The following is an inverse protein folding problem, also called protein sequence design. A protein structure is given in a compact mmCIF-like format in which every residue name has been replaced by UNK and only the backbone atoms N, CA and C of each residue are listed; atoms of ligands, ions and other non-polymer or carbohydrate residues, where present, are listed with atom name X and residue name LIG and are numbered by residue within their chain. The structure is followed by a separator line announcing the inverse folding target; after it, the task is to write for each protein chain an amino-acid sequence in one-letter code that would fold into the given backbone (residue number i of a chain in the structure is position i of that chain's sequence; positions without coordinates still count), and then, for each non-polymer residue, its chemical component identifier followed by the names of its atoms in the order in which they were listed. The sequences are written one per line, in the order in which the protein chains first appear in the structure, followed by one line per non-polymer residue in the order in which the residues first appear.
data_IF_161835192892
#
_entry.id   IF_161835192892
#
_cell.length_a   1.000
_cell.length_b   1.000
_cell.length_c   1.000
_cell.angle_alpha   90.00
_cell.angle_beta   90.00
_cell.angle_gamma   90.00
#
_symmetry.space_group_name_H-M   'P 1'
#
loop_
_entity.id
_entity.type
_entity.pdbx_description
1 polymer ?
#
# COMPACT_ATOMS: atom_id res chain seq x y z
N UNK A 1 -30.03 -15.71 -35.51
CA UNK A 1 -29.92 -14.65 -35.32
C UNK A 1 -28.82 -14.13 -36.24
N UNK A 2 -28.67 -13.14 -36.78
CA UNK A 2 -27.25 -12.63 -37.57
C UNK A 2 -26.77 -11.47 -36.85
N UNK A 3 -25.75 -11.15 -36.82
CA UNK A 3 -24.86 -10.23 -35.77
C UNK A 3 -23.72 -9.53 -37.03
N UNK A 4 -24.43 -8.36 -37.54
CA UNK A 4 -23.66 -8.12 -38.58
C UNK A 4 -22.54 -6.72 -37.47
N UNK A 5 -20.97 -7.29 -37.82
CA UNK A 5 -19.79 -6.68 -37.01
C UNK A 5 -18.92 -5.98 -38.05
N UNK A 6 -18.85 -4.70 -37.62
CA UNK A 6 -17.72 -3.67 -38.58
C UNK A 6 -16.81 -3.43 -37.57
N UNK A 7 -15.86 -3.82 -38.29
CA UNK A 7 -14.85 -3.29 -37.85
C UNK A 7 -14.20 -1.88 -38.66
N UNK A 8 -14.44 -0.83 -38.24
CA UNK A 8 -13.63 0.27 -38.67
C UNK A 8 -12.20 1.10 -38.95
N UNK A 9 -11.68 -0.03 -38.18
CA UNK A 9 -10.08 0.71 -38.32
C UNK A 9 -9.23 -0.31 -39.16
N UNK A 10 -9.70 -1.48 -39.29
CA UNK A 10 -9.08 -2.08 -40.38
C UNK A 10 -10.45 -2.49 -41.47
N UNK A 11 -11.26 -1.70 -41.63
CA UNK A 11 -11.94 -1.84 -42.62
C UNK A 11 -12.93 -3.13 -42.96
N UNK A 12 -13.17 -3.91 -42.01
CA UNK A 12 -13.64 -4.95 -42.13
C UNK A 12 -15.30 -5.07 -42.39
N UNK A 13 -16.12 -6.16 -42.40
CA UNK A 13 -17.43 -6.18 -42.43
C UNK A 13 -17.49 -7.76 -41.93
N UNK A 14 -17.65 -8.32 -41.14
CA UNK A 14 -18.32 -9.85 -41.12
C UNK A 14 -19.69 -10.07 -40.28
N UNK A 15 -20.57 -11.05 -40.80
CA UNK A 15 -21.36 -11.69 -39.87
C UNK A 15 -21.29 -12.84 -39.47
N UNK A 16 -21.87 -13.05 -38.02
CA UNK A 16 -21.88 -14.08 -37.53
C UNK A 16 -23.59 -14.54 -37.04
N UNK A 17 -23.77 -15.70 -36.86
CA UNK A 17 -24.85 -16.42 -37.12
C UNK A 17 -24.93 -17.22 -35.39
N UNK A 18 -25.50 -16.68 -34.39
CA UNK A 18 -25.86 -17.52 -33.34
C UNK A 18 -27.23 -17.78 -32.88
N UNK A 19 -27.24 -18.61 -32.07
CA UNK A 19 -28.87 -19.07 -31.85
C UNK A 19 -28.95 -17.98 -30.55
N UNK A 20 -30.44 -17.32 -30.66
CA UNK A 20 -30.33 -16.44 -29.88
C UNK A 20 -30.52 -16.50 -28.12
N UNK A 21 -31.21 -17.81 -27.63
CA UNK A 21 -31.09 -18.19 -26.26
C UNK A 21 -29.87 -18.19 -26.13
N UNK A 22 -28.61 -18.85 -26.64
CA UNK A 22 -27.62 -18.77 -26.36
C UNK A 22 -26.80 -17.48 -26.23
N UNK A 23 -27.04 -16.55 -27.31
CA UNK A 23 -26.55 -14.99 -26.95
C UNK A 23 -26.86 -14.69 -25.53
N UNK A 24 -28.06 -14.45 -25.40
CA UNK A 24 -28.70 -13.67 -24.27
C UNK A 24 -28.30 -14.68 -22.91
N UNK A 25 -27.81 -15.67 -22.94
CA UNK A 25 -27.33 -16.60 -21.70
C UNK A 25 -26.18 -16.07 -21.45
N UNK A 26 -25.09 -16.22 -22.73
CA UNK A 26 -23.99 -16.33 -22.27
C UNK A 26 -23.49 -14.64 -22.22
N UNK A 27 -24.26 -13.58 -23.10
CA UNK A 27 -23.83 -12.01 -23.21
C UNK A 27 -25.50 -11.24 -22.86
N UNK A 28 -25.12 -11.10 -21.26
CA UNK A 28 -26.17 -10.55 -20.76
C UNK A 28 -26.72 -9.17 -21.10
N UNK A 29 -25.27 -8.35 -21.69
CA UNK A 29 -25.54 -7.13 -21.95
C UNK A 29 -26.99 -7.21 -23.32
N UNK A 30 -26.99 -8.31 -23.89
CA UNK A 30 -28.08 -8.22 -25.05
C UNK A 30 -29.54 -8.44 -24.66
N UNK A 31 -29.59 -9.48 -23.74
CA UNK A 31 -30.28 -9.54 -22.47
C UNK A 31 -31.92 -8.67 -22.28
N UNK A 32 -30.89 -7.01 -22.08
CA UNK A 32 -31.41 -6.20 -21.91
C UNK A 32 -31.98 -5.32 -22.88
N UNK A 33 -31.94 -5.40 -24.42
CA UNK A 33 -32.42 -5.18 -25.87
C UNK A 33 -33.06 -6.09 -26.36
N UNK A 34 -32.86 -7.41 -26.02
CA UNK A 34 -33.46 -8.75 -26.37
C UNK A 34 -34.87 -9.17 -25.89
N UNK A 35 -35.04 -8.58 -24.94
CA UNK A 35 -36.18 -9.26 -23.96
C UNK A 35 -37.90 -8.73 -24.30
N UNK A 36 -38.02 -8.05 -24.83
CA UNK A 36 -39.12 -7.30 -25.35
C UNK A 36 -39.84 -7.75 -26.34
N UNK A 37 -40.85 -8.47 -26.09
CA UNK A 37 -41.99 -9.33 -27.14
C UNK A 37 -41.73 -10.07 -28.22
N UNK A 38 -42.17 -11.31 -28.16
CA UNK A 38 -41.83 -12.33 -29.08
C UNK A 38 -42.26 -11.93 -30.89
N UNK A 39 -42.46 -11.00 -31.06
CA UNK A 39 -43.18 -10.91 -32.11
C UNK A 39 -42.47 -9.84 -33.26
N UNK A 40 -41.52 -8.85 -32.48
CA UNK A 40 -40.85 -7.79 -32.97
C UNK A 40 -39.67 -8.44 -33.77
N UNK A 41 -39.06 -9.84 -33.76
CA UNK A 41 -37.54 -10.03 -34.03
C UNK A 41 -37.24 -10.39 -35.24
N UNK A 42 -37.84 -10.17 -36.09
CA UNK A 42 -37.45 -10.81 -37.70
C UNK A 42 -36.92 -9.43 -38.32
N UNK A 43 -37.12 -8.32 -37.71
CA UNK A 43 -36.67 -7.15 -38.03
C UNK A 43 -35.29 -6.11 -36.87
N UNK A 44 -35.10 -6.73 -36.09
CA UNK A 44 -33.96 -6.41 -35.29
C UNK A 44 -32.76 -6.63 -35.98
N UNK A 45 -32.07 -5.71 -36.44
CA UNK A 45 -30.59 -5.93 -37.27
C UNK A 45 -29.70 -5.65 -36.43
N UNK A 46 -28.20 -6.71 -35.60
CA UNK A 46 -27.62 -6.32 -34.60
C UNK A 46 -26.65 -5.93 -35.43
N UNK A 47 -25.95 -4.41 -35.07
CA UNK A 47 -24.82 -4.20 -35.81
C UNK A 47 -23.74 -3.98 -34.31
N UNK A 48 -22.88 -4.55 -34.41
CA UNK A 48 -21.64 -4.25 -33.34
C UNK A 48 -20.26 -3.44 -34.29
N UNK A 49 -20.23 -2.69 -33.60
CA UNK A 49 -18.59 -1.83 -34.04
C UNK A 49 -17.40 -2.12 -32.76
N UNK A 50 -16.76 -3.00 -33.50
CA UNK A 50 -15.37 -3.77 -32.90
C UNK A 50 -14.69 -4.59 -33.73
N UNK A 51 -12.90 -4.79 -33.17
CA UNK A 51 -12.21 -5.96 -33.50
C UNK A 51 -12.97 -7.25 -34.00
N UNK A 52 -13.61 -7.13 -35.46
CA UNK A 52 -13.49 -8.57 -35.95
C UNK A 52 -13.57 -9.94 -35.33
N UNK A 53 -11.67 -9.74 -34.90
CA UNK A 53 -11.28 -10.87 -35.01
C UNK A 53 -11.87 -11.64 -33.03
N UNK A 54 -11.76 -10.33 -32.24
CA UNK A 54 -12.14 -10.45 -30.88
C UNK A 54 -13.44 -11.16 -30.78
N UNK A 55 -14.34 -10.35 -31.92
CA UNK A 55 -15.75 -10.56 -31.68
C UNK A 55 -15.51 -12.21 -32.70
N UNK A 56 -15.22 -12.68 -33.25
CA UNK A 56 -15.08 -14.23 -33.82
C UNK A 56 -14.96 -15.04 -32.53
N UNK A 57 -13.34 -14.68 -31.78
CA UNK A 57 -12.88 -15.12 -30.89
C UNK A 57 -14.43 -15.44 -29.56
N UNK A 58 -14.83 -14.35 -29.74
CA UNK A 58 -16.15 -14.58 -28.40
C UNK A 58 -17.40 -15.52 -28.52
N UNK A 59 -17.45 -15.12 -29.74
CA UNK A 59 -18.52 -15.96 -30.72
C UNK A 59 -17.97 -17.88 -30.64
N UNK A 60 -16.79 -17.74 -30.94
CA UNK A 60 -16.90 -19.51 -30.22
C UNK A 60 -16.72 -18.99 -29.39
N UNK A 61 -16.46 -18.92 -28.50
CA UNK A 61 -16.35 -18.80 -26.83
C UNK A 61 -17.72 -19.45 -26.54
N UNK A 62 -18.75 -18.17 -26.66
CA UNK A 62 -20.20 -18.72 -26.46
C UNK A 62 -20.51 -20.09 -27.20
N UNK A 63 -20.16 -20.44 -28.01
CA UNK A 63 -20.46 -21.31 -28.61
C UNK A 63 -19.97 -23.09 -28.35
N UNK A 64 -18.66 -22.63 -27.18
CA UNK A 64 -17.53 -23.38 -26.87
C UNK A 64 -18.42 -25.29 -25.70
N UNK A 65 -19.57 -24.58 -25.76
CA UNK A 65 -20.95 -25.99 -25.14
C UNK A 65 -22.27 -26.65 -26.20
N UNK A 66 -21.84 -26.27 -27.36
CA UNK A 66 -22.99 -26.85 -28.18
C UNK A 66 -22.16 -27.77 -29.09
N UNK A 67 -23.17 -28.56 -29.37
CA UNK A 67 -22.80 -29.83 -30.16
C UNK A 67 -22.72 -29.82 -31.23
N UNK A 68 -22.51 -28.78 -31.93
CA UNK A 68 -22.28 -27.92 -33.78
C UNK A 68 -20.89 -28.12 -33.74
N UNK A 69 -20.38 -27.72 -32.40
CA UNK A 69 -18.87 -26.93 -31.94
C UNK A 69 -17.88 -27.93 -31.49
N UNK A 70 -18.33 -29.13 -31.07
CA UNK A 70 -17.28 -30.25 -30.30
C UNK A 70 -16.23 -30.89 -31.37
N UNK A 71 -15.82 -30.83 -32.45
CA UNK A 71 -14.89 -31.12 -33.49
C UNK A 71 -13.94 -29.68 -33.38
N UNK A 72 -14.34 -28.48 -32.97
CA UNK A 72 -13.72 -27.33 -32.91
C UNK A 72 -12.66 -27.36 -31.79
N UNK A 73 -12.07 -26.48 -32.11
CA UNK A 73 -10.58 -26.15 -30.39
C UNK A 73 -11.17 -25.54 -30.12
N UNK A 74 -11.63 -24.88 -28.55
CA UNK A 74 -12.17 -24.15 -27.66
C UNK A 74 -10.92 -23.23 -27.97
N UNK A 75 -11.39 -21.52 -27.95
CA UNK A 75 -10.80 -20.64 -27.81
C UNK A 75 -9.77 -20.52 -27.37
N UNK A 76 -8.68 -20.38 -26.94
CA UNK A 76 -7.60 -20.02 -25.50
C UNK A 76 -7.03 -18.72 -25.77
N UNK A 77 -6.79 -18.45 -24.62
CA UNK A 77 -6.98 -16.49 -24.06
C UNK A 77 -4.95 -16.85 -24.50
N UNK A 78 -4.55 -15.63 -25.41
CA UNK A 78 -3.21 -15.70 -25.50
C UNK A 78 -2.84 -13.94 -24.80
N UNK A 79 -1.23 -13.75 -24.62
CA UNK A 79 -1.15 -12.68 -24.32
C UNK A 79 -1.07 -11.51 -25.12
N UNK A 80 -1.47 -11.39 -26.37
CA UNK A 80 -1.96 -10.25 -27.31
C UNK A 80 -3.35 -9.98 -27.78
N UNK A 81 -4.59 -11.09 -27.02
CA UNK A 81 -5.79 -10.89 -27.04
C UNK A 81 -6.06 -10.32 -25.77
N UNK A 82 -5.35 -10.95 -24.24
CA UNK A 82 -6.74 -10.70 -23.33
C UNK A 82 -7.24 -9.71 -22.96
N UNK A 83 -6.25 -8.67 -23.04
CA UNK A 83 -6.62 -7.33 -22.47
C UNK A 83 -8.59 -6.73 -23.83
N UNK A 84 -8.01 -7.16 -25.04
CA UNK A 84 -9.21 -6.65 -25.85
C UNK A 84 -10.38 -7.50 -25.62
N UNK A 85 -10.13 -9.40 -25.31
CA UNK A 85 -11.30 -9.99 -24.68
C UNK A 85 -12.06 -9.52 -23.35
N UNK A 86 -10.73 -8.72 -22.76
CA UNK A 86 -11.67 -8.96 -20.97
C UNK A 86 -12.35 -7.44 -21.25
N UNK A 87 -12.35 -6.53 -21.95
CA UNK A 87 -12.71 -4.99 -21.97
C UNK A 87 -14.32 -5.42 -22.60
N UNK A 88 -14.12 -6.28 -23.97
CA UNK A 88 -15.26 -6.13 -24.63
C UNK A 88 -15.95 -7.85 -23.83
N UNK A 89 -15.57 -8.69 -23.27
CA UNK A 89 -16.37 -9.28 -22.19
C UNK A 89 -16.99 -8.71 -20.64
N UNK A 90 -16.43 -7.69 -20.14
CA UNK A 90 -16.94 -6.70 -19.35
C UNK A 90 -17.96 -6.12 -19.60
N UNK A 91 -18.03 -5.39 -21.44
CA UNK A 91 -18.66 -4.41 -21.85
C UNK A 91 -20.15 -5.81 -22.03
N UNK A 92 -19.89 -6.29 -22.42
CA UNK A 92 -20.82 -7.55 -22.90
C UNK A 92 -21.71 -8.35 -21.32
N UNK A 93 -21.25 -8.25 -20.77
CA UNK A 93 -21.60 -8.56 -19.37
C UNK A 93 -21.22 -10.47 -19.52
N UNK A 94 -20.07 -11.03 -19.74
CA UNK A 94 -20.20 -11.88 -19.58
C UNK A 94 -19.23 -12.40 -18.70
N UNK A 95 -19.38 -12.99 -17.04
CA UNK A 95 -19.24 -12.57 -16.26
C UNK A 95 -17.79 -13.52 -15.81
N UNK A 96 -18.12 -15.12 -16.65
CA UNK A 96 -17.12 -16.20 -16.26
C UNK A 96 -16.23 -15.82 -16.98
N UNK A 97 -16.17 -15.15 -18.10
CA UNK A 97 -14.93 -15.23 -19.22
C UNK A 97 -14.41 -13.85 -18.27
N UNK A 98 -14.99 -12.81 -18.01
CA UNK A 98 -14.34 -11.95 -17.51
C UNK A 98 -13.24 -12.34 -16.00
N UNK A 99 -14.25 -13.31 -15.45
CA UNK A 99 -13.28 -13.92 -14.25
C UNK A 99 -11.97 -15.07 -15.33
N UNK A 100 -12.20 -15.53 -15.86
CA UNK A 100 -10.92 -16.35 -16.45
C UNK A 100 -9.96 -15.07 -17.45
N UNK A 101 -10.08 -14.04 -17.89
CA UNK A 101 -9.79 -13.22 -18.16
C UNK A 101 -8.69 -12.19 -17.10
N UNK A 102 -8.72 -12.05 -16.30
CA UNK A 102 -8.38 -11.60 -15.03
C UNK A 102 -7.12 -12.31 -13.91
N UNK A 103 -8.05 -13.82 -14.18
CA UNK A 103 -6.81 -14.95 -13.57
C UNK A 103 -5.74 -15.13 -14.55
N UNK A 104 -6.25 -15.01 -15.78
CA UNK A 104 -4.89 -15.10 -16.57
C UNK A 104 -3.99 -13.87 -16.98
N UNK A 105 -4.50 -13.29 -16.47
CA UNK A 105 -4.03 -11.72 -16.44
C UNK A 105 -2.55 -11.68 -15.05
N UNK A 106 -3.39 -12.55 -13.99
CA UNK A 106 -2.42 -12.51 -13.01
C UNK A 106 -1.24 -13.03 -13.36
N UNK A 107 -1.77 -14.37 -13.86
CA UNK A 107 -0.15 -15.43 -14.27
C UNK A 107 0.34 -14.89 -15.32
N UNK A 108 0.42 -14.26 -15.99
CA UNK A 108 0.44 -14.13 -17.42
C UNK A 108 0.87 -12.47 -17.53
N UNK A 109 1.14 -11.85 -16.64
CA UNK A 109 1.07 -10.24 -16.84
C UNK A 109 2.56 -9.87 -17.26
N UNK A 110 3.64 -10.41 -17.12
CA UNK A 110 4.92 -10.15 -17.53
C UNK A 110 4.99 -10.26 -19.44
N UNK A 111 3.85 -11.53 -20.13
CA UNK A 111 4.17 -11.43 -21.18
C UNK A 111 3.39 -10.69 -22.00
N UNK A 112 2.22 -10.05 -20.82
CA UNK A 112 1.05 -9.39 -21.11
C UNK A 112 1.29 -8.18 -21.84
N UNK A 113 2.54 -7.45 -21.14
CA UNK A 113 3.07 -6.45 -20.95
C UNK A 113 4.09 -5.60 -22.04
N UNK A 114 4.45 -6.82 -22.32
CA UNK A 114 5.34 -7.34 -23.56
C UNK A 114 4.78 -7.17 -24.61
N UNK A 115 3.34 -7.49 -25.26
CA UNK A 115 2.41 -7.71 -26.51
C UNK A 115 1.98 -5.73 -26.68
N UNK A 116 2.22 -5.46 -27.58
CA UNK A 116 1.59 -4.10 -28.08
C UNK A 116 -0.01 -3.53 -27.91
N UNK A 117 -0.54 -4.06 -26.61
CA UNK A 117 -1.52 -3.70 -26.46
C UNK A 117 -1.96 -1.93 -25.57
N UNK A 118 -2.92 -1.93 -25.64
CA UNK A 118 -3.32 -0.44 -25.11
C UNK A 118 -4.06 -1.00 -23.81
N UNK A 119 -3.50 -0.78 -22.97
CA UNK A 119 -3.81 -1.34 -21.13
C UNK A 119 -4.50 0.12 -20.78
N UNK A 120 -4.65 0.95 -21.52
CA UNK A 120 -5.33 2.09 -20.89
C UNK A 120 -6.61 2.67 -20.77
N UNK A 121 -7.76 1.26 -21.36
CA UNK A 121 -8.91 1.27 -21.83
C UNK A 121 -9.41 0.37 -20.31
N UNK A 122 -8.60 0.02 -19.50
CA UNK A 122 -8.78 -0.80 -18.67
C UNK A 122 -9.96 -0.27 -17.73
N UNK A 123 -10.97 -0.19 -16.99
CA UNK A 123 -11.65 0.56 -16.35
C UNK A 123 -10.94 0.37 -14.76
N UNK A 124 -11.25 1.52 -13.41
CA UNK A 124 -10.68 0.97 -12.53
C UNK A 124 -11.46 -0.14 -11.63
N UNK A 125 -12.61 -0.04 -11.97
CA UNK A 125 -13.11 -1.57 -11.10
C UNK A 125 -12.27 -3.14 -11.83
N UNK A 126 -12.06 -3.45 -12.69
CA UNK A 126 -11.06 -4.39 -13.47
C UNK A 126 -9.88 -4.58 -13.29
N UNK A 127 -9.17 -3.10 -12.55
CA UNK A 127 -7.62 -2.50 -12.19
C UNK A 127 -7.51 -3.48 -10.96
N UNK A 128 -8.35 -2.61 -10.14
CA UNK A 128 -8.68 -3.05 -8.81
C UNK A 128 -8.83 -4.22 -8.46
N UNK A 129 -9.66 -5.18 -9.08
CA UNK A 129 -9.95 -6.89 -9.06
C UNK A 129 -8.28 -7.52 -10.24
N UNK A 130 -7.73 -6.72 -10.75
CA UNK A 130 -6.64 -7.29 -11.11
C UNK A 130 -5.22 -7.67 -10.33
N UNK A 131 -5.33 -6.21 -9.54
CA UNK A 131 -4.41 -5.89 -8.64
C UNK A 131 -4.57 -6.70 -6.90
N UNK A 132 -5.64 -6.69 -6.74
CA UNK A 132 -6.14 -7.37 -5.47
C UNK A 132 -5.59 -9.05 -5.63
N UNK A 133 -5.47 -9.67 -6.87
CA UNK A 133 -4.91 -11.06 -6.73
C UNK A 133 -2.99 -11.09 -6.63
N UNK A 134 -2.30 -10.05 -7.21
CA UNK A 134 -1.21 -9.46 -7.13
C UNK A 134 -0.69 -9.74 -5.32
N UNK A 135 -0.45 -10.29 -4.55
CA UNK A 135 1.34 -9.57 -3.71
C UNK A 135 1.62 -8.78 -4.26
N UNK A 136 2.30 -7.97 -2.99
CA UNK A 136 3.37 -6.77 -3.66
C UNK A 136 4.76 -7.67 -4.21
N UNK A 137 5.37 -8.55 -3.73
CA UNK A 137 5.94 -9.50 -4.02
C UNK A 137 6.60 -10.05 -5.58
N UNK A 138 5.27 -10.44 -6.04
CA UNK A 138 4.10 -10.93 -7.54
C UNK A 138 4.42 -9.65 -8.50
N UNK A 139 3.82 -8.64 -7.72
CA UNK A 139 4.18 -7.27 -8.73
C UNK A 139 4.89 -6.81 -8.87
N UNK A 140 6.13 -7.24 -7.68
CA UNK A 140 7.70 -7.28 -8.41
C UNK A 140 8.05 -7.58 -9.19
N UNK A 141 7.81 -9.04 -9.21
CA UNK A 141 8.73 -9.87 -10.54
C UNK A 141 7.93 -9.58 -11.75
N UNK A 142 7.05 -9.08 -11.73
CA UNK A 142 6.21 -8.20 -13.05
C UNK A 142 7.35 -7.41 -14.20
N UNK A 143 7.86 -8.03 -14.80
CA UNK A 143 8.73 -7.72 -16.52
C UNK A 143 8.23 -6.31 -17.26
N UNK A 144 7.90 -5.31 -16.44
CA UNK A 144 7.05 -4.23 -17.28
C UNK A 144 8.12 -3.23 -17.70
N UNK A 145 9.19 -3.75 -18.57
CA UNK A 145 10.04 -2.45 -19.05
C UNK A 145 9.74 -0.87 -19.69
N UNK A 146 8.70 -0.81 -19.41
CA UNK A 146 7.91 0.30 -20.18
C UNK A 146 6.87 1.19 -19.72
N UNK A 147 6.24 0.17 -18.34
CA UNK A 147 5.21 1.08 -17.32
C UNK A 147 4.25 0.74 -18.13
N UNK A 148 3.88 0.17 -18.58
CA UNK A 148 2.39 0.15 -19.15
C UNK A 148 1.07 -0.01 -18.16
N UNK A 149 1.59 -0.74 -17.31
CA UNK A 149 0.55 -1.11 -16.28
C UNK A 149 1.14 -1.37 -14.60
N UNK A 150 2.61 -1.83 -14.44
CA UNK A 150 3.33 -2.06 -13.04
C UNK A 150 2.67 -0.99 -12.51
N UNK A 151 3.04 0.27 -12.36
CA UNK A 151 3.14 1.55 -11.50
C UNK A 151 1.17 1.36 -11.26
N UNK A 152 0.40 1.31 -12.41
CA UNK A 152 -1.17 1.34 -11.74
C UNK A 152 -1.54 0.60 -11.18
N UNK A 153 -0.96 -0.79 -10.97
CA UNK A 153 -1.55 -1.63 -10.21
C UNK A 153 -0.20 -1.41 -8.67
N UNK A 154 0.73 -0.29 -8.38
CA UNK A 154 0.97 -0.27 -7.30
C UNK A 154 0.49 1.31 -7.02
N UNK A 155 -0.21 1.61 -7.68
CA UNK A 155 -1.37 3.13 -7.60
C UNK A 155 -2.21 2.87 -6.42
N UNK A 156 -2.93 0.86 -7.33
CA UNK A 156 -3.89 0.58 -6.72
C UNK A 156 -3.57 -0.31 -5.44
N UNK A 157 -2.76 -0.68 -5.40
CA UNK A 157 -1.83 -1.28 -3.86
C UNK A 157 -1.30 0.02 -2.69
N UNK A 158 -1.57 1.24 -3.13
CA UNK A 158 -1.52 2.25 -2.31
C UNK A 158 -2.89 2.92 -1.63
N UNK A 159 -3.94 3.03 -3.02
CA UNK A 159 -5.12 3.18 -2.73
C UNK A 159 -5.85 2.08 -1.27
N UNK A 160 -5.61 0.77 -1.55
CA UNK A 160 -5.83 -0.55 -0.72
C UNK A 160 -5.31 -0.12 0.55
N UNK A 161 -4.00 0.48 0.77
CA UNK A 161 -3.38 0.63 1.99
C UNK A 161 -4.13 2.14 2.94
N UNK A 162 -5.26 2.76 2.61
CA UNK A 162 -5.83 3.80 2.81
C UNK A 162 -7.01 3.56 3.02
N UNK A 163 -7.43 2.27 2.58
CA UNK A 163 -8.91 1.44 2.81
C UNK A 163 -9.09 0.59 4.04
N UNK A 164 -10.23 1.25 5.17
CA UNK A 164 -10.16 0.35 6.63
C UNK A 164 -10.58 -0.41 6.45
N UNK A 165 -11.53 -0.81 5.16
CA UNK A 165 -11.91 -2.29 5.50
C UNK A 165 -11.27 -3.19 4.48
N UNK A 166 -10.47 -2.70 4.07
CA UNK A 166 -9.45 -3.95 3.50
C UNK A 166 -8.35 -4.59 3.98
N UNK A 167 -8.95 -5.85 4.23
CA UNK A 167 -7.49 -6.95 5.05
C UNK A 167 -6.58 -6.88 4.17
N UNK A 168 -4.85 -6.26 4.27
CA UNK A 168 -4.02 -6.40 3.11
C UNK A 168 -2.97 -7.16 3.93
N UNK A 169 -3.11 -8.54 3.00
CA UNK A 169 -2.12 -9.87 3.06
C UNK A 169 -0.72 -9.51 3.31
N UNK A 170 0.03 -8.14 2.74
CA UNK A 170 1.36 -7.55 2.93
C UNK A 170 2.05 -6.92 3.46
N UNK A 171 0.82 -6.36 4.54
CA UNK A 171 1.02 -5.36 5.51
C UNK A 171 0.26 -5.53 7.03
N UNK A 172 0.57 -5.36 8.27
CA UNK A 172 0.29 -5.48 9.38
C UNK A 172 -0.47 -3.61 9.40
N UNK A 173 0.15 -3.07 8.69
CA UNK A 173 -0.21 -1.66 8.99
C UNK A 173 -1.22 -1.12 8.17
N UNK A 174 -2.06 -0.10 8.75
CA UNK A 174 -2.81 0.31 7.89
C UNK A 174 -3.02 1.97 7.81
N UNK A 175 -2.69 2.43 6.68
CA UNK A 175 -2.69 4.17 6.27
C UNK A 175 -4.03 5.28 6.52
N UNK A 176 -4.89 4.13 6.72
CA UNK A 176 -6.33 5.02 6.82
C UNK A 176 -6.35 6.02 8.02
N UNK A 177 -5.93 5.95 8.80
CA UNK A 177 -5.38 6.68 10.19
C UNK A 177 -3.96 7.59 10.27
N UNK A 178 -3.42 7.51 9.10
CA UNK A 178 -2.15 8.11 8.92
C UNK A 178 -2.18 9.51 9.24
N UNK A 179 -1.20 10.28 9.82
CA UNK A 179 -0.34 12.00 10.56
C UNK A 179 0.43 12.04 10.48
N UNK A 180 0.71 13.20 10.21
CA UNK A 180 1.89 14.23 10.71
C UNK A 180 1.67 14.67 12.09
N UNK A 181 2.62 14.08 12.80
CA UNK A 181 2.60 15.05 14.47
C UNK A 181 3.09 16.38 13.94
N UNK A 182 2.03 17.44 14.70
CA UNK A 182 2.76 18.87 14.70
C UNK A 182 4.28 18.95 15.43
N UNK A 183 4.14 18.18 16.28
CA UNK A 183 5.35 18.56 16.98
C UNK A 183 6.62 17.94 17.00
N UNK A 184 7.18 16.86 17.05
CA UNK A 184 8.13 15.74 16.38
C UNK A 184 8.00 15.55 14.40
N UNK A 185 6.80 16.28 14.42
CA UNK A 185 7.16 15.91 12.59
C UNK A 185 7.05 14.30 12.01
N UNK A 186 6.86 13.58 12.68
CA UNK A 186 6.68 11.90 12.84
C UNK A 186 5.47 11.74 11.53
N UNK A 187 5.69 10.60 10.69
CA UNK A 187 4.37 9.77 10.45
C UNK A 187 3.53 8.74 11.24
N UNK A 188 2.36 9.10 11.61
CA UNK A 188 2.17 8.14 12.49
C UNK A 188 0.24 7.10 12.27
N UNK A 189 0.39 6.28 12.17
CA UNK A 189 -1.34 5.45 12.61
C UNK A 189 -1.45 5.39 13.81
N UNK A 190 -2.67 4.82 14.02
CA UNK A 190 -3.40 4.63 15.96
C UNK A 190 -2.51 3.49 16.34
N UNK A 191 -2.18 2.66 15.48
CA UNK A 191 -1.36 1.23 16.11
C UNK A 191 0.02 1.68 16.66
N UNK A 192 0.55 2.81 16.06
CA UNK A 192 2.07 3.32 16.61
C UNK A 192 2.18 4.79 17.44
N UNK A 193 0.89 5.40 17.64
CA UNK A 193 0.88 6.79 17.88
C UNK A 193 1.42 6.49 19.10
N UNK A 194 0.85 5.83 20.11
CA UNK A 194 1.16 5.32 21.50
C UNK A 194 2.28 4.21 22.02
N UNK A 195 2.93 4.05 20.96
CA UNK A 195 4.11 3.43 21.01
C UNK A 195 5.66 4.17 20.22
N UNK A 196 5.48 5.43 19.40
CA UNK A 196 6.68 5.93 19.18
C UNK A 196 6.96 6.60 19.93
N UNK A 197 8.04 7.66 20.62
CA UNK A 197 8.44 8.65 21.52
C UNK A 197 8.01 9.15 20.35
N UNK A 198 7.48 10.64 21.11
CA UNK A 198 7.34 12.13 21.01
C UNK A 198 7.97 12.81 21.28
N UNK A 199 8.36 13.85 21.37
CA UNK A 199 9.16 15.48 22.20
C UNK A 199 8.90 15.39 23.76
N UNK A 200 9.88 15.16 24.69
CA UNK A 200 9.99 15.91 25.53
C UNK A 200 8.96 16.03 26.43
N UNK A 201 7.99 15.55 27.42
CA UNK A 201 6.73 16.23 28.08
C UNK A 201 5.80 15.45 27.40
N UNK A 202 5.91 14.54 25.88
CA UNK A 202 4.66 14.01 25.63
C UNK A 202 4.56 12.38 26.10
N UNK A 203 4.96 12.10 27.36
CA UNK A 203 4.57 10.65 27.67
C UNK A 203 4.09 10.96 28.83
N UNK A 204 3.18 9.90 29.06
CA UNK A 204 2.58 9.69 29.58
C UNK A 204 2.05 7.90 30.02
N UNK A 205 1.52 7.51 31.56
CA UNK A 205 0.86 6.14 32.19
C UNK A 205 0.20 5.42 31.58
N UNK A 206 -0.45 4.64 31.27
CA UNK A 206 -1.86 4.03 30.75
C UNK A 206 -1.93 3.19 32.52
N UNK A 207 -3.40 2.94 32.52
CA UNK A 207 -4.03 2.11 33.52
C UNK A 207 -2.74 0.92 34.64
N UNK A 208 -1.97 0.38 33.43
CA UNK A 208 -1.11 -0.71 34.00
C UNK A 208 0.22 -0.38 34.40
N UNK A 209 0.17 0.77 34.09
CA UNK A 209 1.73 1.09 34.53
C UNK A 209 2.40 1.16 33.24
N UNK A 210 1.86 1.02 32.12
CA UNK A 210 2.93 1.02 30.48
C UNK A 210 2.92 2.43 30.63
N UNK A 211 4.92 2.75 29.73
CA UNK A 211 4.02 4.14 29.37
C UNK A 211 4.16 4.35 27.75
N UNK A 212 3.35 5.43 27.47
CA UNK A 212 2.26 5.56 26.19
C UNK A 212 2.79 7.21 25.88
N UNK A 213 2.99 7.54 24.69
CA UNK A 213 3.15 8.59 23.99
C UNK A 213 1.93 9.40 23.79
N UNK A 214 2.22 10.47 23.24
CA UNK A 214 0.99 11.44 23.21
C UNK A 214 1.32 12.11 22.16
N UNK A 215 0.36 12.24 20.75
CA UNK A 215 1.04 13.18 19.70
C UNK A 215 -0.08 14.52 19.29
N UNK A 216 -0.24 15.41 18.68
CA UNK A 216 -0.84 16.23 18.21
C UNK A 216 -0.64 16.05 16.76
N UNK A 217 -2.02 15.86 16.09
CA UNK A 217 -2.18 16.10 14.45
C UNK A 217 -1.92 17.48 13.83
N UNK A 218 -1.24 17.24 13.17
CA UNK A 218 -0.66 18.60 12.16
C UNK A 218 -2.09 18.74 11.59
N UNK A 219 -2.63 19.98 11.86
CA UNK A 219 -3.90 20.17 11.01
C UNK A 219 -3.89 20.70 9.55
N UNK A 220 -2.43 21.09 9.10
CA UNK A 220 -2.10 21.78 8.04
C UNK A 220 -1.53 20.52 7.26
N UNK A 221 -1.21 19.32 7.63
CA UNK A 221 -0.84 18.38 6.81
C UNK A 221 -1.91 17.51 5.92
N UNK A 222 -1.75 17.40 4.70
CA UNK A 222 -2.52 16.87 3.65
C UNK A 222 -1.88 15.26 3.18
N UNK A 223 -2.40 14.49 3.05
CA UNK A 223 -2.20 13.26 2.64
C UNK A 223 -1.67 13.02 1.19
N UNK A 224 -2.74 13.88 0.47
CA UNK A 224 -2.39 13.74 -1.15
C UNK A 224 -1.07 14.81 -1.59
N UNK A 225 -0.95 16.11 -0.88
CA UNK A 225 0.20 16.78 -0.95
C UNK A 225 1.36 15.77 -0.91
N UNK A 226 1.24 15.01 0.24
CA UNK A 226 2.32 14.05 0.64
C UNK A 226 2.76 13.25 -0.18
N UNK A 227 1.41 12.50 -0.70
CA UNK A 227 1.99 11.42 -1.46
C UNK A 227 2.68 12.10 -2.98
N UNK A 228 2.26 13.18 -3.38
CA UNK A 228 2.88 13.90 -4.49
C UNK A 228 3.82 14.50 -4.82
N UNK A 229 4.47 14.78 -2.68
CA UNK A 229 5.76 14.97 -2.77
C UNK A 229 6.38 13.85 -2.85
N UNK A 230 6.15 12.59 -2.33
CA UNK A 230 7.04 11.17 -2.14
C UNK A 230 6.88 11.23 -3.83
N UNK A 231 5.92 10.85 -4.89
CA UNK A 231 5.79 11.00 -5.89
C UNK A 231 7.33 11.98 -7.13
N UNK A 232 7.22 13.06 -6.72
CA UNK A 232 8.23 14.21 -7.04
C UNK A 232 9.56 13.49 -6.33
N UNK A 233 9.54 13.22 -5.49
CA UNK A 233 11.17 12.58 -4.70
C UNK A 233 11.39 11.21 -4.92
N UNK A 234 10.69 10.20 -5.72
CA UNK A 234 11.35 8.82 -5.65
C UNK A 234 10.72 8.90 -7.51
N UNK A 235 10.01 9.32 -7.78
CA UNK A 235 10.08 9.15 -9.55
C UNK A 235 8.82 8.10 -9.90
N UNK A 236 8.61 6.94 -9.14
CA UNK A 236 8.04 5.90 -9.46
C UNK A 236 6.75 5.58 -8.26
N UNK A 237 5.94 5.87 -8.84
CA UNK A 237 4.97 4.82 -7.63
C UNK A 237 4.87 3.69 -7.16
N UNK A 238 5.87 2.24 -7.66
CA UNK A 238 7.05 1.95 -7.03
C UNK A 238 7.36 1.64 -5.60
N UNK A 239 8.03 2.87 -6.04
CA UNK A 239 8.68 3.11 -4.79
C UNK A 239 8.11 4.31 -3.59
N UNK A 240 7.22 4.80 -4.17
CA UNK A 240 6.13 5.75 -3.24
C UNK A 240 5.40 4.60 -2.85
N UNK A 241 5.09 3.41 -2.91
CA UNK A 241 4.51 2.61 -2.53
C UNK A 241 5.27 1.47 -1.42
N UNK A 242 6.52 1.76 -1.66
CA UNK A 242 7.48 0.65 -0.54
C UNK A 242 7.73 2.26 0.65
N UNK A 243 7.63 3.28 0.05
CA UNK A 243 7.92 4.21 1.23
C UNK A 243 7.04 4.36 2.53
N UNK A 244 5.73 4.34 1.59
CA UNK A 244 4.76 4.55 2.70
C UNK A 244 4.32 3.14 3.29
N UNK A 245 4.44 1.82 2.45
CA UNK A 245 4.16 0.82 3.21
C UNK A 245 5.26 0.67 4.28
N UNK A 246 6.98 1.12 4.36
CA UNK A 246 7.84 1.45 5.62
C UNK A 246 7.36 2.23 6.73
N UNK A 247 6.14 3.28 5.97
CA UNK A 247 5.96 4.40 7.08
C UNK A 247 4.85 3.65 8.30
N UNK A 248 4.18 2.74 7.63
CA UNK A 248 2.84 2.06 8.19
C UNK A 248 2.87 0.96 8.74
N UNK A 249 4.33 0.01 8.63
CA UNK A 249 5.11 -1.07 9.20
C UNK A 249 6.13 -0.74 10.09
N UNK A 250 5.91 -1.60 11.33
CA UNK A 250 6.77 -1.30 12.22
C UNK A 250 7.53 -2.38 12.61
N UNK A 251 8.74 -2.05 13.65
CA UNK A 251 9.28 -3.33 14.20
C UNK A 251 9.96 -2.51 15.41
N UNK A 252 10.61 -3.25 16.24
CA UNK A 252 11.05 -3.17 17.67
C UNK A 252 12.88 -3.91 17.82
N UNK A 253 13.48 -2.93 18.35
CA UNK A 253 14.81 -3.19 18.27
C UNK A 253 15.21 -3.44 19.76
N UNK A 254 15.80 -5.27 19.56
CA UNK A 254 16.34 -5.50 20.47
C UNK A 254 17.77 -4.69 21.52
N UNK A 255 17.95 -4.10 21.05
CA UNK A 255 19.18 -2.70 21.51
C UNK A 255 18.63 -1.89 22.14
N UNK A 256 18.10 -1.15 21.28
CA UNK A 256 17.21 0.37 22.41
C UNK A 256 15.81 -0.15 22.97
N UNK A 257 15.62 -1.50 22.71
CA UNK A 257 14.09 -1.81 23.00
C UNK A 257 12.98 -0.63 22.47
N UNK A 258 13.07 0.16 21.37
CA UNK A 258 12.09 0.77 21.16
C UNK A 258 11.29 0.30 19.77
N UNK A 259 10.18 0.63 19.53
CA UNK A 259 9.30 0.70 17.99
C UNK A 259 9.67 1.62 17.34
N UNK A 260 9.93 1.36 16.72
CA UNK A 260 9.93 2.48 14.91
C UNK A 260 9.17 1.89 13.81
N UNK A 261 9.20 2.58 13.04
CA UNK A 261 8.84 2.39 11.40
C UNK A 261 10.03 1.87 10.70
N UNK A 262 9.51 1.19 9.58
CA UNK A 262 11.12 0.65 8.59
C UNK A 262 11.57 1.45 7.80
N UNK A 263 11.16 3.06 7.97
CA UNK A 263 11.75 4.13 7.45
C UNK A 263 12.70 4.50 8.26
N UNK A 264 12.57 4.29 9.63
CA UNK A 264 13.61 4.58 10.70
C UNK A 264 14.76 3.72 11.19
N UNK A 265 14.71 2.68 10.41
CA UNK A 265 15.52 1.53 10.68
C UNK A 265 16.91 1.99 11.14
N UNK A 266 17.79 2.79 10.04
CA UNK A 266 18.95 3.51 10.40
C UNK A 266 19.06 4.47 11.67
N UNK A 267 18.12 4.79 12.63
CA UNK A 267 18.02 5.67 13.29
C UNK A 267 18.42 5.45 14.71
N UNK A 268 18.84 4.25 14.69
CA UNK A 268 19.18 3.68 16.37
C UNK A 268 20.00 4.31 17.10
N UNK A 269 19.79 5.38 17.87
CA UNK A 269 20.62 6.57 18.73
C UNK A 269 21.36 5.72 19.70
N UNK A 270 22.55 6.16 19.66
CA UNK A 270 23.29 5.43 20.54
C UNK A 270 24.65 6.13 20.85
N UNK A 271 25.31 5.61 22.12
CA UNK A 271 26.96 7.19 22.41
C UNK A 271 27.89 5.58 22.56
N UNK A 272 28.63 6.21 21.91
CA UNK A 272 30.10 5.21 21.39
C UNK A 272 30.79 5.11 22.74
N UNK A 273 30.38 5.76 23.74
CA UNK A 273 31.71 5.90 24.85
C UNK A 273 30.41 5.94 26.06
N UNK A 274 30.87 5.01 27.53
CA UNK A 274 29.67 5.04 28.43
C UNK A 274 29.87 6.42 28.80
N UNK A 275 28.76 6.66 29.93
CA UNK A 275 28.64 7.61 30.85
C UNK A 275 29.39 7.43 32.01
N UNK A 276 29.92 8.80 32.25
CA UNK A 276 30.99 9.26 33.56
C UNK A 276 30.36 9.71 34.34
N UNK A 277 30.16 8.89 35.56
CA UNK A 277 29.55 10.12 36.72
C UNK A 277 30.99 10.52 37.53
N UNK A 278 30.74 11.83 37.76
CA UNK A 278 32.07 12.66 38.66
C UNK A 278 32.12 11.95 40.02
N UNK A 279 32.69 11.49 40.51
CA UNK A 279 33.45 10.49 41.71
C UNK A 279 32.64 11.83 42.92
N UNK A 280 32.25 11.04 43.92
CA UNK A 280 31.56 11.03 45.29
C UNK A 280 32.29 11.25 46.12
N UNK A 281 33.10 12.65 46.43
CA UNK A 281 33.82 12.96 47.83
C UNK A 281 33.33 13.62 48.65
N UNK A 282 32.84 13.15 49.31
CA UNK A 282 32.23 13.95 50.58
C UNK A 282 31.14 14.93 50.95
N UNK A 283 30.14 15.00 50.06
CA UNK A 283 28.67 15.20 50.04
C UNK A 283 27.56 14.82 50.40
N UNK A 284 26.77 15.13 51.15
CA UNK A 284 25.09 14.85 51.36
C UNK A 284 25.14 15.99 49.98
N UNK A 285 25.03 15.57 48.81
CA UNK A 285 25.07 16.45 47.44
C UNK A 285 25.11 15.82 46.37
N UNK A 286 25.18 14.76 46.08
CA UNK A 286 25.66 14.48 44.79
C UNK A 286 25.06 14.34 43.82
N UNK A 287 25.01 15.42 42.71
CA UNK A 287 24.32 15.52 41.52
C UNK A 287 24.44 14.25 40.84
N UNK A 288 22.77 13.70 40.71
CA UNK A 288 22.72 12.14 40.25
C UNK A 288 22.99 12.10 38.43
N UNK A 289 23.76 13.30 37.87
CA UNK A 289 24.16 13.10 36.22
C UNK A 289 25.27 12.42 36.49
N UNK A 290 25.39 12.22 35.28
CA UNK A 290 26.56 12.15 34.60
C UNK A 290 27.02 12.82 33.42
N UNK A 291 28.19 12.36 32.09
CA UNK A 291 28.03 12.85 31.33
C UNK A 291 29.38 11.96 30.44
N UNK A 292 28.29 12.05 29.06
CA UNK A 292 29.11 11.08 27.90
C UNK A 292 30.22 11.94 27.50
N UNK A 293 31.06 11.31 27.63
CA UNK A 293 32.06 11.80 26.59
C UNK A 293 32.65 12.37 25.29
N UNK A 294 31.56 11.87 24.36
CA UNK A 294 31.56 11.43 23.40
C UNK A 294 31.35 12.91 22.67
N UNK A 295 30.19 13.52 23.52
CA UNK A 295 29.29 14.40 23.06
C UNK A 295 29.09 15.58 24.30
N UNK A 296 29.56 15.43 25.15
CA UNK A 296 29.39 16.16 27.02
C UNK A 296 27.69 16.28 26.77
N UNK A 297 27.35 15.47 26.79
CA UNK A 297 25.59 15.60 26.77
C UNK A 297 25.26 15.00 28.76
N UNK A 298 24.76 15.67 29.39
CA UNK A 298 24.41 15.78 30.93
C UNK A 298 23.24 14.21 30.74
N UNK A 299 23.22 12.93 32.01
CA UNK A 299 22.54 12.53 31.97
C UNK A 299 22.03 12.23 32.91
N UNK A 300 20.89 11.56 33.45
CA UNK A 300 20.51 11.37 34.46
C UNK A 300 21.00 9.67 34.64
N UNK A 301 21.58 9.81 36.11
CA UNK A 301 21.92 8.00 36.92
C UNK A 301 20.77 7.35 36.62
N UNK A 302 19.38 7.77 37.41
CA UNK A 302 18.38 7.47 36.73
C UNK A 302 17.10 8.03 36.15
N UNK A 303 17.29 7.88 34.74
CA UNK A 303 16.13 8.47 33.85
C UNK A 303 15.19 7.71 33.90
N UNK A 304 13.58 7.72 33.96
CA UNK A 304 12.42 6.82 33.99
C UNK A 304 11.96 7.27 32.48
N UNK A 305 12.35 8.05 31.94
CA UNK A 305 12.08 8.40 30.67
C UNK A 305 12.74 7.31 29.09
N UNK A 306 11.99 6.48 28.60
CA UNK A 306 12.46 5.87 27.70
C UNK A 306 12.62 6.39 26.15
N UNK A 307 13.46 7.84 26.42
CA UNK A 307 13.46 8.85 25.13
C UNK A 307 14.51 8.44 24.30
N UNK A 308 14.51 7.66 23.10
CA UNK A 308 15.96 7.72 22.30
C UNK A 308 16.85 8.86 22.31
N UNK A 309 18.11 8.43 22.82
CA UNK A 309 19.55 9.08 23.04
C UNK A 309 20.76 8.80 22.90
N UNK A 310 21.31 10.03 22.20
CA UNK A 310 22.72 9.40 21.64
C UNK A 310 22.73 10.38 20.64
N UNK A 311 24.38 10.95 20.64
CA UNK A 311 25.16 11.27 19.42
C UNK A 311 25.53 10.94 18.36
N UNK A 312 25.38 9.66 18.09
CA UNK A 312 25.52 8.80 16.35
C UNK A 312 24.38 7.61 16.75
N UNK A 313 23.97 7.77 15.18
CA UNK A 313 23.04 6.59 15.35
C UNK A 313 23.68 5.67 14.29
N UNK A 314 23.12 4.42 14.11
CA UNK A 314 23.25 3.07 13.65
C UNK A 314 21.62 2.37 13.06
N UNK A 315 21.85 1.05 12.41
CA UNK A 315 20.89 0.49 12.16
C UNK A 315 20.26 -0.48 13.61
N UNK A 316 19.10 -0.11 13.35
CA UNK A 316 18.23 -1.26 14.70
C UNK A 316 18.76 -2.23 14.06
N UNK A 317 18.01 -2.99 15.60
CA UNK A 317 18.63 -4.79 15.18
C UNK A 317 16.86 -5.50 16.10
N UNK A 318 16.78 -6.20 15.02
CA UNK A 318 15.63 -6.66 15.17
C UNK A 318 15.86 -8.17 15.77
N UNK A 319 16.11 -8.41 17.08
CA UNK A 319 15.79 -9.71 17.86
C UNK A 319 14.76 -10.26 18.27
N UNK A 320 14.85 -11.69 18.41
CA UNK A 320 14.02 -12.28 19.41
C UNK A 320 13.61 -11.61 20.55
N UNK A 321 12.24 -11.52 20.51
CA UNK A 321 12.50 -10.92 22.52
C UNK A 321 12.86 -12.18 23.92
N UNK A 322 13.46 -11.57 24.21
CA UNK A 322 14.19 -11.80 25.26
C UNK A 322 13.34 -12.42 26.49
N UNK A 323 13.27 -13.46 26.74
CA UNK A 323 12.62 -14.00 28.10
C UNK A 323 11.16 -15.02 27.94
N UNK A 324 11.85 -15.48 26.68
CA UNK A 324 10.68 -17.17 26.45
C UNK A 324 11.57 -18.38 26.49
N UNK A 325 11.14 -19.22 27.92
CA UNK A 325 11.90 -20.51 28.31
C UNK A 325 10.48 -21.53 27.30
N UNK A 326 10.93 -21.49 25.70
CA UNK A 326 10.21 -22.22 25.43
C UNK A 326 10.43 -22.04 23.83
N UNK A 327 10.64 -22.76 23.30
CA UNK A 327 11.33 -22.34 21.44
C UNK A 327 10.23 -21.90 20.51
N UNK A 328 10.53 -20.45 20.47
CA UNK A 328 9.45 -19.28 19.75
C UNK A 328 10.10 -19.06 18.79
N UNK A 329 9.73 -19.74 17.67
CA UNK A 329 10.17 -18.61 16.26
C UNK A 329 9.40 -17.43 16.32
N UNK A 330 10.11 -16.20 15.97
CA UNK A 330 9.55 -15.08 15.33
C UNK A 330 8.47 -14.38 14.70
N UNK A 331 7.79 -14.06 15.23
CA UNK A 331 5.87 -13.96 14.70
C UNK A 331 6.42 -13.87 13.22
N UNK A 332 5.39 -15.07 12.42
CA UNK A 332 5.69 -14.99 11.13
C UNK A 332 5.28 -13.84 10.27
N UNK A 333 4.42 -12.95 10.67
CA UNK A 333 4.35 -11.30 10.30
C UNK A 333 5.71 -10.90 10.34
N UNK A 334 6.08 -10.88 11.78
CA UNK A 334 7.49 -9.99 11.68
C UNK A 334 8.16 -10.00 10.50
N UNK A 335 8.63 -11.64 10.57
CA UNK A 335 9.77 -12.09 9.52
C UNK A 335 9.50 -12.06 8.24
N UNK A 336 8.03 -11.54 7.66
CA UNK A 336 7.76 -11.54 6.06
C UNK A 336 7.96 -9.84 6.23
N UNK A 337 7.58 -9.05 7.00
CA UNK A 337 7.90 -7.80 7.01
C UNK A 337 9.67 -7.55 7.04
N UNK A 338 10.23 -8.09 7.87
CA UNK A 338 12.00 -7.79 7.55
C UNK A 338 12.38 -8.60 6.22
N UNK A 339 11.72 -9.39 5.65
CA UNK A 339 12.44 -9.95 4.51
C UNK A 339 11.82 -8.86 3.55
N UNK A 340 10.46 -8.21 3.48
CA UNK A 340 10.26 -7.60 1.61
C UNK A 340 11.21 -6.15 2.49
N UNK A 341 11.35 -5.91 3.73
CA UNK A 341 12.26 -4.86 4.02
C UNK A 341 13.38 -5.00 3.45
N UNK A 342 14.27 -6.24 3.75
CA UNK A 342 15.34 -6.14 3.48
C UNK A 342 15.91 -6.00 1.69
N UNK A 343 14.87 -7.06 1.28
CA UNK A 343 14.83 -6.67 -0.45
C UNK A 343 14.81 -5.05 -1.11
N UNK A 344 13.86 -4.45 -0.32
CA UNK A 344 13.64 -3.41 -0.61
C UNK A 344 14.42 -1.99 -0.17
N UNK A 345 15.42 -2.21 1.33
CA UNK A 345 16.20 -1.16 2.10
C UNK A 345 16.35 0.09 1.29
N UNK A 346 17.07 -0.09 0.11
CA UNK A 346 17.44 1.45 -0.33
C UNK A 346 16.51 2.05 -0.58
N UNK A 347 15.15 2.23 -0.58
CA UNK A 347 13.49 2.62 -1.32
C UNK A 347 13.08 3.22 0.21
N UNK A 348 13.17 2.09 1.17
CA UNK A 348 12.41 2.42 2.79
C UNK A 348 13.46 3.71 3.05
N UNK A 349 14.77 2.97 3.92
CA UNK A 349 15.10 4.09 4.78
C UNK A 349 15.27 5.45 3.97
N UNK A 350 14.75 5.93 5.07
CA UNK A 350 14.79 7.53 5.39
C UNK A 350 16.55 8.28 5.87
N UNK A 351 16.95 8.87 5.16
CA UNK A 351 18.40 9.24 6.22
C UNK A 351 17.86 10.24 7.37
N UNK A 352 18.63 9.71 8.08
CA UNK A 352 18.57 10.67 9.70
C UNK A 352 18.74 11.78 9.81
N UNK A 353 17.87 12.67 10.00
CA UNK A 353 17.80 14.25 9.95
C UNK A 353 17.47 14.89 11.99
N UNK A 354 18.45 15.35 12.02
CA UNK A 354 18.54 15.78 13.84
C UNK A 354 17.14 16.72 13.87
N UNK A 355 16.36 16.29 14.71
CA UNK A 355 15.34 17.37 15.21
C UNK A 355 15.97 18.71 16.12
N UNK A 356 15.98 19.46 15.70
CA UNK A 356 16.30 20.64 16.64
C UNK A 356 15.98 21.13 17.83
N UNK A 357 14.72 20.01 18.02
CA UNK A 357 14.27 19.66 19.24
C UNK A 357 14.72 19.21 20.22
N UNK A 358 15.41 18.49 19.86
CA UNK A 358 16.24 17.36 20.64
C UNK A 358 17.07 17.96 21.89
N UNK A 359 17.64 18.59 21.59
CA UNK A 359 18.62 19.52 22.19
C UNK A 359 18.20 20.13 23.49
N UNK A 360 17.48 19.78 24.24
CA UNK A 360 16.86 20.47 25.29
C UNK A 360 17.94 19.16 26.43
N UNK A 361 18.86 19.53 26.39
CA UNK A 361 20.08 19.21 27.50
C UNK A 361 19.34 19.90 28.83
N UNK A 362 19.47 19.13 29.95
CA UNK A 362 19.11 19.30 30.88
C UNK A 362 18.80 21.07 31.36
N UNK A 363 18.30 21.81 30.78
CA UNK A 363 18.17 23.37 31.43
C UNK A 363 16.95 23.61 32.07
N UNK A 364 17.24 23.22 33.62
CA UNK A 364 16.47 24.44 34.64
C UNK A 364 16.26 26.21 34.22
N UNK A 365 15.37 26.08 33.48
CA UNK A 365 14.72 27.27 33.45
C UNK A 365 13.80 27.48 32.26
N UNK A 366 12.72 28.06 32.92
CA UNK A 366 11.29 28.86 32.40
C UNK A 366 10.59 28.68 31.07
N UNK A 367 9.41 28.25 31.07
CA UNK A 367 8.23 28.21 30.46
C UNK A 367 8.37 28.81 29.08
N UNK A 368 8.38 28.98 27.99
CA UNK A 368 7.44 29.19 27.06
C UNK A 368 6.92 27.83 26.34
N UNK A 369 5.86 27.99 26.58
CA UNK A 369 5.26 26.81 25.57
C UNK A 369 5.00 27.13 24.09
N UNK A 370 5.27 26.35 23.42
CA UNK A 370 5.11 26.20 22.00
C UNK A 370 3.27 26.44 21.75
N UNK A 371 2.96 27.42 21.77
CA UNK A 371 1.51 27.97 21.70
C UNK A 371 0.95 27.11 20.47
N UNK A 372 0.23 25.82 20.09
CA UNK A 372 -0.56 25.65 19.35
C UNK A 372 -2.13 25.00 19.66
N UNK A 373 -2.76 26.12 18.95
CA UNK A 373 -4.20 26.23 19.45
C UNK A 373 -4.98 24.93 20.01
N UNK A 374 -5.17 24.90 21.41
CA UNK A 374 -5.24 23.66 21.37
C UNK A 374 -7.46 23.81 21.22
N UNK A 375 -7.99 24.02 20.16
CA UNK A 375 -9.39 23.57 20.21
C UNK A 375 -9.66 22.44 20.47
N UNK A 376 -9.99 21.88 21.78
CA UNK A 376 -10.57 20.48 22.22
C UNK A 376 -11.75 20.33 21.71
N UNK A 377 -12.08 19.98 20.67
CA UNK A 377 -13.48 19.42 20.54
C UNK A 377 -13.54 18.18 20.39
N UNK A 378 -14.54 17.24 20.87
CA UNK A 378 -14.89 15.92 21.11
C UNK A 378 -15.00 15.10 20.12
N UNK A 379 -14.39 14.01 19.99
CA UNK A 379 -14.31 13.02 18.74
C UNK A 379 -15.69 13.13 17.99
N UNK A 380 -15.35 13.87 16.72
CA UNK A 380 -16.52 13.47 15.68
C UNK A 380 -16.22 12.70 14.09
N UNK A 381 -16.51 11.82 14.09
CA UNK A 381 -16.45 10.48 13.32
C UNK A 381 -16.11 11.28 11.76
N UNK A 382 -15.35 11.58 11.07
CA UNK A 382 -15.66 12.11 9.52
C UNK A 382 -13.98 11.89 8.98
N UNK A 383 -13.94 10.57 8.67
CA UNK A 383 -12.86 10.48 8.03
C UNK A 383 -13.39 11.11 6.57
N UNK A 384 -11.84 10.98 5.66
CA UNK A 384 -11.87 12.16 4.45
C UNK A 384 -12.18 10.50 3.19
N UNK A 385 -13.19 10.77 2.45
CA UNK A 385 -13.81 10.07 1.24
C UNK A 385 -12.61 9.97 0.56
N UNK A 386 -12.01 8.45 0.31
CA UNK A 386 -11.30 7.86 -1.24
C UNK A 386 -11.43 9.02 -2.08
N UNK A 387 -10.21 10.01 -2.66
CA UNK A 387 -10.01 10.66 -4.00
C UNK A 387 -9.43 9.90 -4.31
N UNK A 388 -9.91 9.55 -5.98
CA UNK A 388 -9.25 8.42 -6.66
C UNK A 388 -7.47 9.29 -7.44
N UNK A 389 -6.21 8.70 -7.55
CA UNK A 389 -5.13 9.04 -7.51
C UNK A 389 -5.32 8.73 -9.04
N UNK A 390 -5.46 9.89 -9.83
CA UNK A 390 -5.17 10.24 -11.36
C UNK A 390 -4.07 9.89 -11.40
N UNK A 391 -3.83 8.52 -12.42
CA UNK A 391 -2.58 8.69 -12.82
C UNK A 391 -2.61 8.65 -14.41
#
# INVERSE_FOLDING_TARGET
MVIHVCDEAKNLKEDFVCPRDLLISEMKYFAEYLSVDAQRWEEVDISVHCDVHIFNWLIRYVKRNTKEYELHEVPTLEPSNVISILISSEFLKMDSLVEKCINYCHKNMSAIVATPCNMNCINANLLTRIADLFTHNELEEVKDKRDKFKSKLFCKKIERLFDPDYQNPDSRGNAATLYRCCLCKKLLIKDTERRIPCVPGKINVDQHGNIIYIHIRDKSWDVHEYLLSLFEELKSWRDVYWRLWGTVNWLTCSRCNQTFPCTEFSHCQYHPQPVLYPGVASALGSTGTGVYPCCNQRVLRFDPAPLPKGCKVRDHVIGLPAGGEGGDAMPYHTAKILSDFTQHRNVLIVPFSKDQNSDYGIGLNDEKGIECDVLLEPNSSWGPKAGEINA
#
